data_IF_994402565718
#
_entry.id   IF_994402565718
#
_cell.length_a   1.000
_cell.length_b   1.000
_cell.length_c   1.000
_cell.angle_alpha   90.00
_cell.angle_beta   90.00
_cell.angle_gamma   90.00
#
_symmetry.space_group_name_H-M   'P 1'
#
loop_
_entity.id
_entity.type
_entity.pdbx_description
1 polymer ?
#
# COMPACT_ATOMS: atom_id res chain seq x y z
N UNK A 1 17.86 4.86 -24.70
CA UNK A 1 17.39 3.42 -23.95
C UNK A 1 16.79 4.02 -22.56
N UNK A 2 15.79 4.38 -22.21
CA UNK A 2 15.34 4.49 -21.07
C UNK A 2 16.16 3.41 -19.45
N UNK A 3 16.74 4.24 -18.93
CA UNK A 3 17.43 3.30 -17.67
C UNK A 3 16.09 4.11 -16.64
N UNK A 4 15.38 2.86 -16.44
CA UNK A 4 14.25 2.96 -15.68
C UNK A 4 14.98 3.28 -13.86
N UNK A 5 15.49 4.10 -13.41
CA UNK A 5 16.17 4.80 -12.25
C UNK A 5 15.68 3.63 -11.45
N UNK A 6 16.43 3.13 -9.95
CA UNK A 6 16.39 2.37 -9.42
C UNK A 6 15.08 3.31 -8.51
N UNK A 7 15.19 4.25 -8.23
CA UNK A 7 14.22 5.35 -7.89
C UNK A 7 12.49 5.58 -8.32
N UNK A 8 12.36 4.66 -9.32
CA UNK A 8 10.78 4.30 -9.81
C UNK A 8 10.14 3.10 -9.24
N UNK A 9 11.25 2.02 -8.99
CA UNK A 9 10.33 0.77 -7.99
C UNK A 9 10.90 1.17 -7.22
N UNK A 10 11.69 2.07 -6.05
CA UNK A 10 11.55 2.48 -4.91
C UNK A 10 9.85 3.41 -4.57
N UNK A 11 9.76 4.41 -5.96
CA UNK A 11 8.59 5.13 -5.32
C UNK A 11 7.07 4.26 -6.03
N UNK A 12 7.10 3.45 -6.35
CA UNK A 12 6.13 2.75 -6.87
C UNK A 12 6.01 1.57 -5.43
N UNK A 13 6.84 0.96 -4.91
CA UNK A 13 6.74 0.08 -3.76
C UNK A 13 7.06 0.59 -2.09
N UNK A 14 5.87 1.31 -1.60
CA UNK A 14 6.03 1.73 -0.55
C UNK A 14 5.69 0.10 1.13
N UNK A 15 7.17 -0.11 1.64
CA UNK A 15 6.77 -0.23 3.35
C UNK A 15 5.51 -0.67 3.75
N UNK A 16 5.21 -1.65 4.15
CA UNK A 16 3.65 -1.93 5.02
C UNK A 16 3.93 -0.73 6.24
N UNK A 17 5.18 -0.45 6.97
CA UNK A 17 5.23 0.19 8.31
C UNK A 17 4.52 1.63 7.32
N UNK A 18 5.12 1.94 6.74
CA UNK A 18 4.93 3.57 6.06
C UNK A 18 3.13 3.38 5.78
N UNK A 19 2.59 2.70 4.91
CA UNK A 19 1.23 2.53 4.83
C UNK A 19 0.36 2.75 5.82
N UNK A 20 1.08 1.97 7.22
CA UNK A 20 0.16 1.83 8.46
C UNK A 20 0.37 2.85 9.28
N UNK A 21 1.26 3.27 9.17
CA UNK A 21 1.46 4.69 9.61
C UNK A 21 0.94 5.95 9.12
N UNK A 22 0.26 5.98 7.76
CA UNK A 22 -0.72 6.92 7.07
C UNK A 22 -2.00 6.96 7.43
N UNK A 23 -2.58 5.50 7.44
CA UNK A 23 -3.94 5.31 8.52
C UNK A 23 -3.63 5.38 9.76
N UNK A 24 -2.74 5.31 10.45
CA UNK A 24 -2.46 5.55 12.06
C UNK A 24 -2.81 3.76 12.64
N UNK A 25 -2.58 2.68 11.91
CA UNK A 25 -2.57 1.39 12.65
C UNK A 25 -1.96 0.97 12.50
N UNK A 26 -1.85 -0.42 12.80
CA UNK A 26 -0.59 -1.60 13.28
C UNK A 26 -0.13 -1.93 11.92
N UNK A 27 1.11 -2.07 11.88
CA UNK A 27 1.57 -2.90 10.16
C UNK A 27 0.82 -4.46 10.41
N UNK A 28 0.72 -5.29 11.51
CA UNK A 28 -0.12 -6.76 11.55
C UNK A 28 -2.02 -6.54 10.94
N UNK A 29 -1.86 -5.36 11.28
CA UNK A 29 -3.55 -5.27 10.99
C UNK A 29 -3.83 -5.23 9.66
N UNK A 30 -2.94 -3.84 8.83
CA UNK A 30 -2.64 -3.84 7.51
C UNK A 30 -2.25 -4.88 6.91
N UNK A 31 -1.26 -6.31 7.00
CA UNK A 31 -1.09 -7.62 6.69
C UNK A 31 -2.27 -8.25 6.59
N UNK A 32 -3.22 -8.00 7.77
CA UNK A 32 -4.46 -8.84 8.17
C UNK A 32 -5.45 -8.26 7.01
N UNK A 33 -5.82 -7.24 7.13
CA UNK A 33 -6.83 -6.44 5.80
C UNK A 33 -6.21 -6.78 4.51
N UNK A 34 -5.19 -7.08 4.20
CA UNK A 34 -4.65 -7.94 2.86
C UNK A 34 -4.80 -9.20 2.60
N UNK A 35 -4.47 -9.95 3.44
CA UNK A 35 -4.95 -11.23 3.74
C UNK A 35 -6.53 -11.52 3.78
N UNK A 36 -6.70 -10.68 4.40
CA UNK A 36 -8.74 -11.15 4.65
C UNK A 36 -9.12 -10.07 3.19
N UNK A 37 -8.60 -9.89 2.14
CA UNK A 37 -8.94 -9.36 0.85
C UNK A 37 -10.40 -7.64 1.21
N UNK A 38 -10.05 -7.24 2.07
CA UNK A 38 -10.85 -6.05 2.56
C UNK A 38 -9.64 -4.59 2.31
N UNK A 39 -8.34 -4.97 1.73
CA UNK A 39 -7.49 -4.22 1.07
C UNK A 39 -6.95 -4.73 -0.09
N UNK A 40 -7.51 -4.31 -1.46
CA UNK A 40 -7.67 -4.57 -2.95
C UNK A 40 -6.28 -3.83 -3.26
N UNK A 41 -4.72 -4.66 -2.31
CA UNK A 41 -3.66 -3.60 -2.62
C UNK A 41 -2.39 -4.91 -3.51
N UNK A 42 -1.55 -4.50 -4.28
CA UNK A 42 -0.31 -5.89 -4.85
C UNK A 42 0.20 -5.56 -3.24
N UNK A 43 0.70 -6.39 -2.94
CA UNK A 43 1.82 -6.75 -2.06
C UNK A 43 2.77 -7.82 -2.44
N UNK A 44 4.13 -7.24 -2.39
CA UNK A 44 4.97 -8.38 -2.31
C UNK A 44 6.72 -8.01 -1.05
N UNK A 45 6.93 -9.44 -1.15
CA UNK A 45 8.08 -9.65 -0.14
C UNK A 45 9.32 -9.26 -0.82
N UNK A 46 9.43 -8.18 -0.24
CA UNK A 46 11.00 -8.14 -0.85
C UNK A 46 12.07 -7.65 0.21
N UNK A 47 13.33 -8.23 0.49
CA UNK A 47 14.42 -8.06 1.77
C UNK A 47 13.29 -7.80 2.86
N UNK A 48 13.12 -9.14 2.95
CA UNK A 48 12.40 -9.57 4.87
C UNK A 48 11.11 -8.76 4.84
N UNK A 49 10.82 -7.55 4.13
CA UNK A 49 9.70 -6.86 4.51
C UNK A 49 8.77 -6.79 3.80
N UNK A 50 7.14 -6.76 3.66
CA UNK A 50 6.38 -6.69 3.06
C UNK A 50 6.17 -5.09 2.38
N UNK A 51 6.06 -4.99 0.84
CA UNK A 51 5.82 -3.76 0.56
C UNK A 51 4.68 -4.01 -0.43
N UNK A 52 3.55 -2.95 -0.02
CA UNK A 52 3.01 -2.64 -0.69
C UNK A 52 2.88 -2.14 -2.06
N UNK A 53 1.74 -1.69 -3.10
CA UNK A 53 2.03 -1.06 -4.32
C UNK A 53 1.44 0.25 -3.97
N UNK A 54 2.26 1.45 -4.11
CA UNK A 54 1.67 2.78 -3.63
C UNK A 54 0.41 3.51 -4.45
N UNK A 55 0.08 3.26 -5.78
CA UNK A 55 -0.72 3.89 -6.33
C UNK A 55 -2.15 2.42 -6.44
N UNK A 56 -1.72 1.73 -5.80
CA UNK A 56 -3.02 0.79 -5.31
C UNK A 56 -3.32 1.36 -4.09
N UNK A 57 -2.86 1.18 -3.62
CA UNK A 57 -3.06 1.96 -1.90
C UNK A 57 -3.57 3.72 -1.78
N UNK A 58 -2.93 4.08 -2.53
CA UNK A 58 -3.47 5.78 -3.04
C UNK A 58 -5.14 5.45 -3.11
N UNK A 59 -5.35 4.71 -4.35
CA UNK A 59 -6.32 4.60 -5.25
C UNK A 59 -7.27 3.81 -3.90
N UNK A 60 -7.18 2.81 -3.29
CA UNK A 60 -7.96 2.35 -2.07
C UNK A 60 -8.44 3.34 -0.78
N UNK A 61 -7.37 4.13 -0.45
CA UNK A 61 -7.73 5.44 0.11
C UNK A 61 -8.74 6.03 -0.11
N UNK A 62 -8.66 6.36 -1.49
CA UNK A 62 -9.28 7.53 -1.83
C UNK A 62 -10.51 6.62 -2.44
N UNK A 63 -10.63 5.86 -2.54
CA UNK A 63 -12.46 5.01 -3.16
C UNK A 63 -13.14 5.33 -1.38
N UNK A 64 -12.41 5.01 -0.60
CA UNK A 64 -12.26 4.52 1.28
C UNK A 64 -13.06 6.14 1.89
N UNK A 65 -12.55 6.60 1.59
CA UNK A 65 -12.70 8.02 1.16
C UNK A 65 -13.80 9.08 0.51
N UNK A 66 -14.21 8.96 -0.51
CA UNK A 66 -15.24 8.56 -1.34
C UNK A 66 -16.42 8.02 -0.87
N UNK A 67 -16.44 6.57 -0.08
CA UNK A 67 -17.68 6.16 -0.03
C UNK A 67 -17.73 6.50 1.85
N UNK A 68 -16.85 7.46 2.20
CA UNK A 68 -17.57 8.03 3.85
C UNK A 68 -17.69 9.51 3.15
N UNK A 69 -17.34 10.13 2.44
CA UNK A 69 -17.75 11.35 2.26
C UNK A 69 -19.60 11.68 1.36
N UNK A 70 -20.04 10.05 1.06
CA UNK A 70 -21.20 9.91 0.53
C UNK A 70 -22.04 9.46 1.59
N UNK A 71 -21.71 9.46 2.72
CA UNK A 71 -22.88 8.58 3.74
C UNK A 71 -23.19 9.66 4.74
#
# INVERSE_FOLDING_TARGET
>A
MPYTTPSDIEAEWMKVTEAAAVIGVDPRTVKAMIRDGRLKVRAMQFDLATRIHRGDWEAELQRRMDAFASA
#
